data_IF_846164855886
#
_entry.id   IF_846164855886
#
_cell.length_a   1.000
_cell.length_b   1.000
_cell.length_c   1.000
_cell.angle_alpha   90.00
_cell.angle_beta   90.00
_cell.angle_gamma   90.00
#
_symmetry.space_group_name_H-M   'P 1'
#
loop_
_entity.id
_entity.type
_entity.pdbx_description
1 polymer ?
#
# COMPACT_ATOMS: atom_id res chain seq x y z
N UNK A 1 22.68 -4.04 3.71
CA UNK A 1 21.22 -4.75 3.22
C UNK A 1 21.86 -6.09 2.34
N UNK A 2 21.06 -7.11 2.10
CA UNK A 2 21.57 -8.58 1.71
C UNK A 2 21.69 -7.81 0.21
N UNK A 3 23.01 -8.87 -0.79
CA UNK A 3 23.04 -7.99 -2.41
C UNK A 3 21.90 -7.93 -3.39
N UNK A 4 21.05 -9.06 -3.03
CA UNK A 4 19.95 -9.09 -3.59
C UNK A 4 18.54 -8.34 -3.40
N UNK A 5 18.85 -7.78 -2.32
CA UNK A 5 17.84 -6.44 -1.51
C UNK A 5 18.37 -5.37 -2.05
N UNK A 6 19.68 -4.71 -2.21
CA UNK A 6 20.83 -4.04 -2.93
C UNK A 6 19.98 -3.68 -4.20
N UNK A 7 20.39 -4.76 -5.19
CA UNK A 7 19.87 -4.86 -6.28
C UNK A 7 18.45 -4.32 -6.65
N UNK A 8 17.55 -5.24 -6.10
CA UNK A 8 16.36 -4.88 -6.42
C UNK A 8 15.84 -3.53 -6.06
N UNK A 9 16.13 -2.66 -4.63
CA UNK A 9 16.03 -1.40 -4.67
C UNK A 9 16.49 -0.41 -5.77
N UNK A 10 18.29 -0.52 -6.13
CA UNK A 10 18.66 0.08 -7.16
C UNK A 10 17.65 -0.29 -8.40
N UNK A 11 17.01 -1.01 -9.02
CA UNK A 11 16.24 -1.55 -9.99
C UNK A 11 14.95 -0.07 -9.60
N UNK A 12 14.39 -0.29 -8.50
CA UNK A 12 13.58 0.53 -7.83
C UNK A 12 13.50 1.69 -7.91
N UNK A 13 14.48 2.08 -7.19
CA UNK A 13 15.09 3.83 -7.13
C UNK A 13 15.25 4.20 -8.93
N UNK A 14 15.43 3.34 -9.63
CA UNK A 14 15.79 3.93 -11.04
C UNK A 14 14.73 4.44 -11.64
N UNK A 15 13.34 3.90 -10.94
CA UNK A 15 11.89 4.44 -11.49
C UNK A 15 11.59 5.63 -11.13
N UNK A 16 11.81 5.79 -9.94
CA UNK A 16 11.90 7.00 -9.35
C UNK A 16 10.63 7.43 -7.81
N UNK A 17 10.48 7.87 -7.10
CA UNK A 17 10.06 7.68 -5.93
C UNK A 17 8.60 7.69 -6.00
N UNK A 18 7.85 8.65 -7.02
CA UNK A 18 6.59 8.72 -7.20
C UNK A 18 5.89 7.63 -7.74
N UNK A 19 6.32 6.79 -8.54
CA UNK A 19 6.11 5.36 -9.29
C UNK A 19 6.52 4.70 -8.60
N UNK A 20 7.00 4.39 -7.60
CA UNK A 20 7.10 3.38 -6.77
C UNK A 20 5.58 3.48 -5.48
N UNK A 21 5.26 5.13 -5.34
CA UNK A 21 4.60 5.30 -3.75
C UNK A 21 3.11 4.85 -4.75
N UNK A 22 2.89 5.38 -5.79
CA UNK A 22 1.48 5.26 -6.99
C UNK A 22 1.68 3.53 -6.59
N UNK A 23 2.61 3.07 -7.28
CA UNK A 23 2.71 1.83 -7.64
C UNK A 23 2.34 0.40 -6.41
N UNK A 24 2.43 0.68 -5.08
CA UNK A 24 2.66 0.34 -3.77
C UNK A 24 1.40 0.81 -3.14
N UNK A 25 1.07 2.32 -3.31
CA UNK A 25 -0.19 2.57 -2.59
C UNK A 25 -1.75 1.87 -3.53
N UNK A 26 -1.31 1.71 -4.48
CA UNK A 26 -2.29 1.24 -5.52
C UNK A 26 -2.58 -0.02 -5.32
N UNK A 27 -1.48 -1.31 -4.76
CA UNK A 27 -1.57 -2.65 -4.28
C UNK A 27 -2.17 -2.68 -3.17
N UNK A 28 -1.98 -1.93 -2.05
CA UNK A 28 -1.60 -1.96 -0.60
C UNK A 28 -3.95 -1.30 -0.75
N UNK A 29 -4.05 -0.67 -1.40
CA UNK A 29 -5.53 -0.32 -1.83
C UNK A 29 -5.97 -1.33 -1.89
N UNK A 30 -6.20 -1.86 -3.34
CA UNK A 30 -6.78 -2.95 -4.01
C UNK A 30 -6.43 -4.02 -3.10
N UNK A 31 -5.56 -4.87 -1.83
CA UNK A 31 -5.64 -5.80 -1.08
C UNK A 31 -6.79 -5.19 -0.39
N UNK A 32 -6.44 -4.04 0.09
CA UNK A 32 -7.89 -3.68 1.56
C UNK A 32 -9.22 -3.86 1.00
N UNK A 33 -9.73 -3.40 -0.24
CA UNK A 33 -10.47 -3.73 -1.23
C UNK A 33 -11.36 -5.17 -1.30
N UNK A 34 -9.87 -6.09 -1.44
CA UNK A 34 -10.52 -7.48 -1.66
C UNK A 34 -10.81 -7.98 -0.28
N UNK A 35 -10.14 -8.10 0.43
CA UNK A 35 -10.65 -8.32 2.18
C UNK A 35 -11.97 -7.73 2.39
N UNK A 36 -12.36 -6.16 2.01
CA UNK A 36 -13.37 -6.16 2.68
C UNK A 36 -14.62 -6.36 1.76
N UNK A 37 -14.45 -7.18 0.65
CA UNK A 37 -15.51 -7.93 -0.70
C UNK A 37 -15.25 -9.42 0.20
N UNK A 38 -14.48 -9.55 1.37
CA UNK A 38 -14.44 -11.20 1.59
C UNK A 38 -14.75 -10.90 2.81
N UNK A 39 -14.98 -9.90 3.76
CA UNK A 39 -15.48 -9.49 4.75
C UNK A 39 -17.07 -9.54 4.77
N UNK A 40 -17.99 -9.13 3.62
CA UNK A 40 -19.05 -8.92 2.99
C UNK A 40 -19.43 -10.15 2.71
N UNK A 41 -18.73 -11.33 2.04
CA UNK A 41 -18.94 -12.64 1.47
C UNK A 41 -18.94 -13.36 2.95
N UNK A 42 -18.30 -13.58 3.67
CA UNK A 42 -18.27 -14.33 5.27
C UNK A 42 -19.05 -14.05 6.25
N UNK A 43 -19.67 -12.48 5.95
CA UNK A 43 -20.21 -12.41 7.37
C UNK A 43 -21.62 -12.27 7.12
N UNK A 44 -22.25 -12.77 5.88
CA UNK A 44 -23.60 -13.40 5.85
C UNK A 44 -24.58 -12.60 6.19
N UNK A 45 -24.13 -11.31 5.74
CA UNK A 45 -25.23 -10.28 6.51
C UNK A 45 -26.12 -9.92 5.59
N UNK A 46 -27.55 -9.81 5.83
CA UNK A 46 -28.45 -9.61 5.04
C UNK A 46 -29.08 -7.98 4.30
N UNK A 47 -27.33 -7.39 4.87
CA UNK A 47 -27.44 -5.86 4.36
C UNK A 47 -27.10 -6.03 2.80
N UNK A 48 -27.82 -5.02 2.56
CA UNK A 48 -27.24 -4.79 0.99
C UNK A 48 -26.29 -4.13 0.85
N UNK A 49 -25.53 -4.39 -0.80
CA UNK A 49 -24.07 -4.31 -0.77
C UNK A 49 -23.72 -2.99 -0.81
N UNK A 50 -24.90 -1.79 -1.41
CA UNK A 50 -24.55 -0.58 -1.29
C UNK A 50 -24.96 0.00 0.31
N UNK A 51 -25.10 -0.43 1.53
CA UNK A 51 -25.17 0.16 2.68
C UNK A 51 -23.73 -0.67 3.36
N UNK A 52 -23.15 -1.48 2.93
CA UNK A 52 -22.30 -1.89 3.41
C UNK A 52 -21.34 -1.19 2.93
N UNK A 53 -21.05 -1.23 2.05
CA UNK A 53 -19.92 0.21 1.00
C UNK A 53 -19.94 1.50 1.54
N UNK A 54 -20.96 1.86 2.13
CA UNK A 54 -21.47 3.15 2.99
C UNK A 54 -20.97 3.27 4.07
N UNK A 55 -21.25 1.84 4.81
CA UNK A 55 -20.49 2.26 6.60
C UNK A 55 -19.20 2.15 6.29
N UNK A 56 -18.40 1.33 5.08
CA UNK A 56 -17.06 1.23 4.96
C UNK A 56 -16.48 2.15 4.55
N UNK A 57 -17.03 3.24 3.90
CA UNK A 57 -16.48 4.53 3.14
C UNK A 57 -15.52 5.33 3.73
N UNK A 58 -15.19 5.81 4.67
CA UNK A 58 -14.71 6.61 5.53
C UNK A 58 -13.50 5.52 6.20
N UNK A 59 -13.59 4.71 5.79
CA UNK A 59 -12.07 3.84 5.69
C UNK A 59 -11.73 3.44 4.56
N UNK A 60 -12.28 3.47 3.80
CA UNK A 60 -12.10 3.32 2.28
C UNK A 60 -11.46 4.42 2.34
N UNK A 61 -11.70 6.09 2.13
CA UNK A 61 -11.56 6.85 1.97
C UNK A 61 -9.90 7.23 2.56
N UNK A 62 -10.31 6.67 4.45
CA UNK A 62 -8.96 6.98 4.59
C UNK A 62 -7.70 6.49 4.20
N UNK A 63 -8.21 4.68 4.05
CA UNK A 63 -6.77 3.80 3.32
C UNK A 63 -6.36 5.01 2.05
N UNK A 64 -6.99 4.99 1.33
CA UNK A 64 -6.75 5.69 -0.37
C UNK A 64 -6.08 6.82 0.31
N UNK A 65 -5.93 7.81 1.24
CA UNK A 65 -5.38 9.11 1.42
C UNK A 65 -4.64 8.70 2.58
N UNK A 66 -4.30 7.94 3.40
CA UNK A 66 -2.97 7.58 3.93
C UNK A 66 -2.32 6.66 3.56
N UNK A 67 -2.49 5.52 3.10
CA UNK A 67 -1.80 4.95 2.20
C UNK A 67 -0.37 5.59 1.74
N UNK A 68 -0.52 6.52 0.72
CA UNK A 68 0.41 6.97 0.06
C UNK A 68 1.55 7.68 1.17
N UNK A 69 1.21 8.05 2.06
CA UNK A 69 1.66 8.66 3.13
C UNK A 69 2.68 7.47 4.14
N UNK A 70 2.00 6.33 4.47
CA UNK A 70 2.86 5.28 4.63
C UNK A 70 4.42 4.72 3.70
N UNK A 71 3.65 4.65 2.35
CA UNK A 71 4.61 4.41 1.63
C UNK A 71 5.39 4.98 1.33
N UNK A 72 5.58 6.28 1.31
CA UNK A 72 6.48 7.28 1.08
C UNK A 72 7.54 7.24 2.39
N UNK A 73 7.30 6.67 4.07
CA UNK A 73 7.72 6.90 4.90
C UNK A 73 8.48 5.20 4.60
N UNK A 74 8.00 4.52 3.97
CA UNK A 74 8.94 3.02 4.01
C UNK A 74 9.91 3.56 2.63
N UNK A 75 9.84 4.36 1.91
CA UNK A 75 10.54 4.81 0.61
C UNK A 75 11.93 5.29 1.53
N UNK A 76 11.24 5.86 1.97
CA UNK A 76 12.50 7.21 2.74
C UNK A 76 13.55 6.20 4.46
N UNK A 77 12.91 5.06 4.20
CA UNK A 77 13.36 4.18 5.27
C UNK A 77 14.28 2.89 4.67
N UNK A 78 14.30 2.93 3.51
CA UNK A 78 14.60 2.06 2.76
C UNK A 78 15.94 2.46 1.70
N UNK A 79 15.41 4.65 1.34
CA UNK A 79 16.60 5.10 1.04
C UNK A 79 18.22 5.50 1.80
N UNK A 80 17.50 5.93 3.12
CA UNK A 80 18.48 5.69 4.49
C UNK A 80 19.23 4.68 4.42
N UNK A 81 18.46 3.61 4.53
CA UNK A 81 19.39 2.12 4.61
C UNK A 81 20.30 1.57 3.22
N UNK A 82 19.93 2.50 2.05
CA UNK A 82 20.58 1.86 1.14
C UNK A 82 21.39 2.87 1.07
N UNK A 83 21.43 4.45 1.46
CA UNK A 83 23.00 5.31 1.63
C UNK A 83 23.73 4.91 2.65
N UNK A 84 23.39 4.07 3.63
CA UNK A 84 24.15 3.71 4.95
C UNK A 84 25.14 2.32 4.68
N UNK A 85 24.54 1.45 3.42
CA UNK A 85 25.35 0.71 2.82
C UNK A 85 26.39 0.94 1.72
N UNK A 86 26.13 2.11 1.20
CA UNK A 86 27.33 2.87 0.13
C UNK A 86 28.28 3.64 0.88
N UNK A 87 28.14 3.64 1.85
CA UNK A 87 29.32 4.51 2.74
C UNK A 87 29.98 3.33 3.89
#
# INVERSE_FOLDING_TARGET
MKPKQFERWSKIRAKGQLSYVITQSLILSCGMLIGLLIDFYVANNDIKLSLFFYNKMPIIIFTVVFTPFLVLLFWYIQEVKFENNHN
#
